data_IF_856898291625
#
_entry.id   IF_856898291625
#
_cell.length_a   1.000
_cell.length_b   1.000
_cell.length_c   1.000
_cell.angle_alpha   90.00
_cell.angle_beta   90.00
_cell.angle_gamma   90.00
#
_symmetry.space_group_name_H-M   'P 1'
#
loop_
_entity.id
_entity.type
_entity.pdbx_description
1 polymer ?
#
# COMPACT_ATOMS: atom_id res chain seq x y z
N UNK A 1 34.79 45.50 9.36
CA UNK A 1 33.89 45.00 9.32
C UNK A 1 32.53 44.88 10.37
N UNK A 2 31.72 45.10 9.92
CA UNK A 2 30.54 45.65 10.03
C UNK A 2 29.69 44.44 11.21
N UNK A 3 29.85 45.00 12.31
CA UNK A 3 29.05 44.71 13.29
C UNK A 3 27.61 44.08 13.03
N UNK A 4 27.03 42.83 12.86
CA UNK A 4 26.08 42.85 12.53
C UNK A 4 24.79 42.82 14.04
N UNK A 5 24.17 43.99 14.04
CA UNK A 5 23.06 43.86 14.98
C UNK A 5 22.00 42.68 15.69
N UNK A 6 22.11 42.57 17.32
CA UNK A 6 21.32 41.52 16.93
C UNK A 6 19.72 40.92 16.34
N UNK A 7 19.33 42.51 16.04
CA UNK A 7 17.79 42.57 15.11
C UNK A 7 18.35 41.59 13.72
N UNK A 8 19.46 41.96 13.23
CA UNK A 8 20.29 41.90 12.00
C UNK A 8 20.22 40.07 12.42
N UNK A 9 20.87 39.64 13.44
CA UNK A 9 21.07 37.68 13.74
C UNK A 9 20.04 36.94 13.75
N UNK A 10 19.43 37.69 14.76
CA UNK A 10 17.82 36.94 14.82
C UNK A 10 16.70 37.02 13.35
N UNK A 11 17.03 38.11 12.96
CA UNK A 11 16.50 37.96 10.84
C UNK A 11 17.16 36.90 10.28
N UNK A 12 18.28 36.53 10.50
CA UNK A 12 19.18 35.20 9.48
C UNK A 12 18.77 34.60 10.23
N UNK A 13 18.70 34.19 11.45
CA UNK A 13 18.75 33.42 12.01
C UNK A 13 16.85 32.30 11.52
N UNK A 14 16.20 33.40 11.40
CA UNK A 14 15.05 32.77 11.21
C UNK A 14 14.59 32.83 9.45
N UNK A 15 15.50 33.60 8.54
CA UNK A 15 15.69 33.03 7.18
C UNK A 15 16.20 32.08 7.08
N UNK A 16 17.35 31.68 7.59
CA UNK A 16 18.26 30.08 7.51
C UNK A 16 17.25 29.51 8.23
N UNK A 17 16.08 29.49 9.45
CA UNK A 17 15.68 28.01 9.62
C UNK A 17 14.55 28.36 9.19
N UNK A 18 13.69 29.06 8.54
CA UNK A 18 12.48 28.94 7.25
C UNK A 18 12.52 28.68 5.89
N UNK A 19 13.78 28.60 5.19
CA UNK A 19 14.25 28.38 4.26
C UNK A 19 12.99 26.75 3.85
N UNK A 20 11.96 26.69 2.91
CA UNK A 20 10.91 25.96 2.72
C UNK A 20 11.80 24.84 2.37
N UNK A 21 13.03 24.78 1.97
CA UNK A 21 14.17 23.92 1.76
C UNK A 21 14.55 22.79 2.07
N UNK A 22 13.29 22.40 3.03
CA UNK A 22 13.56 20.60 3.63
C UNK A 22 12.89 19.92 3.34
N UNK A 23 13.63 18.73 2.86
CA UNK A 23 13.78 17.27 1.62
C UNK A 23 12.22 17.31 1.12
N UNK A 24 11.55 17.61 0.07
CA UNK A 24 10.55 17.38 -0.30
C UNK A 24 10.03 15.60 0.32
N UNK A 25 8.82 15.56 0.55
CA UNK A 25 8.39 14.33 1.08
C UNK A 25 8.85 13.33 0.58
N UNK A 26 8.85 13.78 -0.87
CA UNK A 26 9.16 12.63 -1.78
C UNK A 26 10.80 12.09 -1.37
N UNK A 27 11.67 12.91 -0.84
CA UNK A 27 13.22 12.74 -0.07
C UNK A 27 13.40 12.24 1.41
N UNK A 28 11.96 12.11 1.62
CA UNK A 28 12.01 11.43 3.29
C UNK A 28 12.40 10.31 3.23
N UNK A 29 13.21 9.26 3.30
CA UNK A 29 13.30 8.03 3.37
C UNK A 29 11.89 7.53 4.11
N UNK A 30 11.65 5.97 3.95
CA UNK A 30 10.56 5.17 3.91
C UNK A 30 11.12 5.23 5.67
N UNK A 31 10.31 4.66 6.45
CA UNK A 31 10.26 4.13 7.90
C UNK A 31 11.05 2.70 7.52
N UNK A 32 12.00 1.73 8.25
CA UNK A 32 12.57 1.28 7.94
C UNK A 32 11.86 -0.43 8.78
N UNK A 33 11.28 -0.01 9.95
CA UNK A 33 10.49 -0.69 10.58
C UNK A 33 8.95 -0.45 10.56
N UNK A 34 7.55 -1.73 10.72
CA UNK A 34 6.31 -1.49 10.74
C UNK A 34 6.24 -0.11 11.74
N UNK A 35 5.80 1.30 10.87
CA UNK A 35 5.62 2.32 11.60
C UNK A 35 3.84 2.55 11.38
N UNK A 36 3.29 2.89 12.49
CA UNK A 36 1.86 3.95 12.53
C UNK A 36 2.01 5.04 11.89
N UNK A 37 1.14 5.46 10.79
CA UNK A 37 1.31 6.88 10.33
C UNK A 37 0.43 7.65 9.51
N UNK A 38 -0.64 8.58 9.19
CA UNK A 38 -1.34 9.29 9.14
C UNK A 38 -1.00 9.34 7.37
N UNK A 39 -1.58 8.75 6.17
CA UNK A 39 -1.60 9.17 4.84
C UNK A 39 -3.29 10.00 4.47
N UNK A 40 -2.77 10.87 3.19
CA UNK A 40 -4.13 11.43 2.86
C UNK A 40 -4.81 10.19 1.50
N UNK A 41 -5.86 10.50 0.90
CA UNK A 41 -6.51 9.62 0.45
C UNK A 41 -5.60 9.59 -1.12
N UNK A 42 -4.78 10.77 -1.25
CA UNK A 42 -3.99 11.19 -2.75
C UNK A 42 -2.79 10.17 -2.83
N UNK A 43 -2.60 10.68 -1.41
CA UNK A 43 -1.14 9.74 -1.47
C UNK A 43 -1.37 7.94 -1.79
N UNK A 44 -2.72 7.39 -1.58
CA UNK A 44 -2.54 5.83 -1.59
C UNK A 44 -3.39 5.56 -2.55
N UNK A 45 -2.65 4.47 -3.38
CA UNK A 45 -3.20 3.75 -4.31
C UNK A 45 -3.75 2.47 -4.13
N UNK A 46 -4.53 1.85 -4.96
CA UNK A 46 -4.89 0.02 -5.17
C UNK A 46 -3.54 -0.80 -5.09
N UNK A 47 -3.17 -1.91 -4.40
CA UNK A 47 -2.44 -2.78 -5.28
C UNK A 47 -3.17 -3.05 -6.77
N UNK A 48 -1.90 -2.73 -7.54
CA UNK A 48 -2.54 -3.13 -9.10
C UNK A 48 -2.41 -4.29 -10.15
N UNK A 49 -1.58 -5.24 -8.98
CA UNK A 49 -2.04 -6.70 -9.22
C UNK A 49 -3.22 -7.39 -7.96
N UNK A 50 -3.99 -6.97 -7.40
CA UNK A 50 -5.20 -7.62 -6.65
C UNK A 50 -5.57 -8.49 -6.92
N UNK A 51 -5.82 -9.83 -7.20
CA UNK A 51 -6.59 -10.82 -7.70
C UNK A 51 -8.14 -10.58 -7.62
N UNK A 52 -8.79 -9.87 -6.63
CA UNK A 52 -9.89 -9.73 -6.67
C UNK A 52 -10.38 -8.89 -7.93
N UNK A 53 -11.22 -8.94 -8.98
CA UNK A 53 -11.35 -8.48 -9.98
C UNK A 53 -12.94 -7.80 -9.72
N UNK A 54 -13.70 -8.78 -9.55
CA UNK A 54 -15.19 -8.06 -8.90
C UNK A 54 -15.24 -7.65 -7.58
N UNK A 55 -16.36 -6.52 -7.76
CA UNK A 55 -16.92 -5.94 -6.46
C UNK A 55 -16.90 -6.95 -5.22
N UNK A 56 -16.62 -6.77 -4.10
CA UNK A 56 -16.95 -7.69 -2.84
C UNK A 56 -18.46 -7.30 -2.45
N UNK A 57 -18.85 -9.09 -2.61
CA UNK A 57 -20.19 -9.14 -2.40
C UNK A 57 -20.42 -8.26 -1.02
N UNK A 58 -19.68 -8.44 0.11
CA UNK A 58 -20.00 -7.90 1.28
C UNK A 58 -19.80 -6.03 1.05
N UNK A 59 -19.72 -5.46 0.01
CA UNK A 59 -19.20 -3.80 -0.25
C UNK A 59 -19.70 -2.66 0.60
N UNK A 60 -21.79 -2.84 0.52
CA UNK A 60 -22.34 -2.40 0.99
C UNK A 60 -22.33 -2.60 2.44
N UNK A 61 -22.09 -3.42 2.82
CA UNK A 61 -22.27 -3.96 4.37
C UNK A 61 -21.01 -3.15 5.31
N UNK A 62 -19.84 -3.03 4.33
CA UNK A 62 -18.30 -2.67 4.84
C UNK A 62 -18.59 -1.48 4.94
N UNK A 63 -19.40 -0.32 3.47
CA UNK A 63 -19.31 1.06 3.38
C UNK A 63 -20.27 1.50 4.52
N UNK A 64 -21.07 0.66 5.18
CA UNK A 64 -22.35 1.45 6.18
C UNK A 64 -21.49 1.20 7.29
N UNK A 65 -20.61 0.04 7.74
CA UNK A 65 -19.89 -0.03 9.05
C UNK A 65 -19.09 1.14 8.85
N UNK A 66 -18.54 1.17 7.93
CA UNK A 66 -17.28 2.25 7.78
C UNK A 66 -17.86 3.62 8.02
N UNK A 67 -18.77 3.85 7.27
CA UNK A 67 -19.77 5.33 7.46
C UNK A 67 -19.46 5.55 9.01
N UNK A 68 -20.63 4.65 9.53
CA UNK A 68 -21.30 4.85 11.28
C UNK A 68 -19.66 4.78 12.26
N UNK A 69 -18.58 3.69 11.88
CA UNK A 69 -17.98 3.83 13.01
C UNK A 69 -16.47 4.03 12.85
N UNK A 70 -16.05 4.76 11.27
CA UNK A 70 -15.17 4.51 10.35
C UNK A 70 -14.15 3.39 10.67
N UNK A 71 -12.92 2.93 10.41
CA UNK A 71 -11.74 1.95 10.35
C UNK A 71 -11.78 1.24 11.66
N UNK A 72 -12.11 0.06 11.44
CA UNK A 72 -11.86 -0.97 12.60
C UNK A 72 -10.45 -1.40 13.21
N UNK A 73 -9.61 -1.38 11.83
CA UNK A 73 -8.46 -1.99 11.55
C UNK A 73 -7.42 -0.59 10.69
N UNK A 74 -6.24 -0.32 10.54
CA UNK A 74 -5.74 0.49 9.49
C UNK A 74 -5.52 -0.28 8.75
N UNK A 75 -5.44 -0.02 7.56
CA UNK A 75 -4.78 -1.23 6.17
C UNK A 75 -3.28 -0.99 6.29
N UNK A 76 -2.61 -2.20 6.40
CA UNK A 76 -1.24 -2.08 6.03
C UNK A 76 -1.18 -1.17 4.70
N UNK A 77 -0.64 -0.54 4.63
CA UNK A 77 0.27 0.07 3.36
C UNK A 77 2.07 -0.15 2.97
N UNK A 78 2.83 -0.30 1.97
CA UNK A 78 3.85 0.21 1.54
C UNK A 78 4.38 1.04 0.33
N UNK A 79 5.77 1.40 0.06
CA UNK A 79 5.63 1.64 -0.78
C UNK A 79 7.06 0.95 -1.78
N UNK A 80 6.76 1.06 -3.05
CA UNK A 80 7.57 0.42 -4.14
C UNK A 80 8.70 1.43 -4.20
N UNK A 81 9.68 0.83 -4.18
CA UNK A 81 10.88 1.30 -4.68
C UNK A 81 11.05 2.52 -5.67
N UNK A 82 11.41 3.69 -5.60
CA UNK A 82 11.41 4.74 -6.77
C UNK A 82 9.82 5.25 -6.92
N UNK A 83 8.91 4.48 -6.05
CA UNK A 83 7.20 4.90 -6.77
C UNK A 83 7.14 6.35 -5.64
N UNK A 84 6.13 7.10 -6.18
CA UNK A 84 6.09 8.15 -5.13
C UNK A 84 4.32 7.94 -4.36
N UNK A 85 3.78 7.43 -4.35
CA UNK A 85 2.64 6.58 -3.69
C UNK A 85 3.12 5.69 -3.00
N UNK A 86 1.82 5.52 -1.96
CA UNK A 86 1.73 4.12 -1.18
C UNK A 86 0.80 3.66 -1.78
N UNK A 87 1.09 2.23 -1.60
CA UNK A 87 -0.01 1.28 -2.01
C UNK A 87 -0.34 -0.04 -1.07
N UNK A 88 -1.74 -0.72 -0.77
CA UNK A 88 -2.52 -1.25 -0.01
C UNK A 88 -1.37 -2.87 -0.24
N UNK A 89 -1.20 -3.20 0.99
CA UNK A 89 -0.17 -4.27 1.54
C UNK A 89 -1.24 -5.39 2.11
N UNK A 90 -1.85 -6.64 1.47
CA UNK A 90 -2.39 -7.72 2.16
C UNK A 90 -3.77 -7.59 2.14
N UNK A 91 -4.01 -6.78 1.45
CA UNK A 91 -5.85 -6.89 1.60
C UNK A 91 -5.87 -5.41 1.60
N UNK A 92 -7.29 -4.90 1.01
CA UNK A 92 -7.81 -3.50 1.75
C UNK A 92 -8.40 -2.52 0.13
N UNK A 93 -7.94 -3.36 -1.11
CA UNK A 93 -8.36 -2.09 -1.89
C UNK A 93 -9.85 -2.10 -2.03
N UNK A 94 -10.87 -2.99 -1.79
CA UNK A 94 -12.00 -2.31 -1.32
C UNK A 94 -12.46 -1.47 -0.30
N UNK A 95 -11.70 -1.19 1.02
CA UNK A 95 -11.44 0.24 2.06
C UNK A 95 -11.06 0.75 1.77
N UNK A 96 -10.69 0.79 0.57
CA UNK A 96 -9.61 2.31 0.06
C UNK A 96 -10.85 2.76 -0.95
N UNK A 97 -11.20 2.00 -2.07
CA UNK A 97 -12.34 2.01 -3.07
C UNK A 97 -13.43 2.68 -1.55
N UNK A 98 -13.83 2.11 -0.76
CA UNK A 98 -15.08 3.13 -0.03
C UNK A 98 -14.98 4.32 0.85
N UNK A 99 -13.22 4.05 0.99
CA UNK A 99 -13.34 5.76 1.94
C UNK A 99 -13.47 6.36 0.70
N UNK A 100 -13.01 6.36 -0.51
CA UNK A 100 -12.77 7.48 -2.06
C UNK A 100 -14.53 7.81 -2.11
N UNK A 101 -15.10 6.84 -1.90
CA UNK A 101 -16.53 6.85 -2.31
C UNK A 101 -17.42 7.66 -1.28
N UNK A 102 -17.56 7.47 0.30
CA UNK A 102 -17.35 8.20 1.20
C UNK A 102 -17.19 9.97 1.01
N UNK A 103 -15.51 10.16 0.92
CA UNK A 103 -14.81 11.26 0.91
C UNK A 103 -15.88 12.17 0.11
N UNK A 104 -16.37 11.67 -1.33
CA UNK A 104 -16.77 12.00 -2.50
C UNK A 104 -17.88 12.72 -1.68
N UNK A 105 -18.91 11.57 -1.18
CA UNK A 105 -20.54 12.64 -0.78
C UNK A 105 -20.38 13.19 -0.39
N UNK A 106 -19.85 12.54 1.45
CA UNK A 106 -19.35 13.70 2.51
C UNK A 106 -18.76 14.80 2.41
N UNK A 107 -17.41 14.85 2.51
CA UNK A 107 -16.36 15.77 2.68
C UNK A 107 -15.26 15.47 3.97
N UNK A 108 -15.81 14.58 4.62
CA UNK A 108 -15.85 14.60 5.94
C UNK A 108 -14.40 13.91 6.11
N UNK A 109 -13.71 14.80 6.95
CA UNK A 109 -11.75 14.94 6.91
C UNK A 109 -11.28 13.31 7.16
N UNK A 110 -12.33 12.71 7.96
CA UNK A 110 -12.31 11.40 8.71
C UNK A 110 -11.68 10.21 8.04
N UNK A 111 -12.28 10.34 6.55
CA UNK A 111 -12.62 9.44 5.30
C UNK A 111 -11.20 9.99 4.11
N UNK A 112 -10.73 11.11 4.48
CA UNK A 112 -9.66 11.66 3.73
C UNK A 112 -8.05 11.21 4.41
N UNK A 113 -7.97 11.43 5.88
CA UNK A 113 -6.77 11.31 6.84
C UNK A 113 -7.06 9.72 7.16
N UNK A 114 -6.15 8.95 6.58
CA UNK A 114 -6.42 7.42 7.00
C UNK A 114 -5.24 7.56 7.89
N UNK A 115 -5.47 6.26 9.39
CA UNK A 115 -4.43 5.74 9.98
C UNK A 115 -4.44 4.37 9.36
N UNK A 116 -2.92 4.36 8.84
CA UNK A 116 -2.66 3.27 8.43
C UNK A 116 -1.43 2.61 8.86
N UNK A 117 -0.97 1.68 8.81
CA UNK A 117 0.51 1.17 9.29
C UNK A 117 1.08 0.89 8.24
N UNK A 118 2.32 1.52 8.18
CA UNK A 118 3.00 1.24 7.31
C UNK A 118 4.24 0.02 7.45
N UNK A 119 4.40 -0.66 6.02
CA UNK A 119 5.30 -1.72 6.00
C UNK A 119 6.36 -1.85 5.26
N UNK A 120 7.65 -1.67 5.67
CA UNK A 120 8.36 -1.47 4.76
C UNK A 120 8.46 -2.75 3.19
N UNK A 121 8.88 -2.55 2.22
CA UNK A 121 8.97 -3.15 1.36
C UNK A 121 9.43 -4.43 1.08
N UNK A 122 9.25 -5.49 0.80
CA UNK A 122 9.04 -6.90 1.43
C UNK A 122 10.33 -7.12 0.13
N UNK A 123 11.29 -7.62 0.54
CA UNK A 123 12.63 -7.76 0.19
C UNK A 123 12.29 -9.50 -0.82
N UNK A 124 11.53 -10.00 -1.23
CA UNK A 124 11.08 -10.60 -2.45
C UNK A 124 9.93 -9.79 -3.23
N UNK A 125 10.09 -8.38 -2.63
CA UNK A 125 9.17 -8.00 -3.95
C UNK A 125 7.45 -8.62 -3.94
N UNK A 126 7.10 -8.55 -5.28
CA UNK A 126 5.56 -8.48 -5.75
C UNK A 126 5.41 -9.58 -5.91
N UNK A 127 6.18 -10.88 -5.30
CA UNK A 127 6.10 -12.34 -4.69
C UNK A 127 5.29 -12.15 -3.33
N UNK A 128 5.81 -11.42 -2.35
CA UNK A 128 5.14 -11.57 -0.97
C UNK A 128 3.95 -10.84 -1.60
N UNK A 129 3.85 -9.58 -2.27
CA UNK A 129 2.68 -8.64 -1.99
C UNK A 129 1.47 -9.13 -2.82
N UNK A 130 1.45 -9.97 -3.69
CA UNK A 130 0.46 -10.69 -4.35
C UNK A 130 0.10 -11.95 -3.72
N UNK A 131 1.17 -12.88 -3.15
CA UNK A 131 0.77 -13.98 -2.20
C UNK A 131 -0.14 -13.48 -1.13
N UNK A 132 0.41 -12.71 -0.46
CA UNK A 132 0.05 -11.69 1.01
C UNK A 132 -1.49 -11.71 0.38
N UNK A 133 -2.26 -11.07 -0.90
CA UNK A 133 -3.14 -10.65 -1.29
C UNK A 133 -3.88 -11.84 -1.46
N UNK A 134 -3.37 -13.02 -2.83
CA UNK A 134 -4.06 -14.10 -2.49
C UNK A 134 -4.80 -14.76 -1.49
N UNK A 135 -3.87 -14.61 -0.21
CA UNK A 135 -3.72 -15.43 1.13
C UNK A 135 -5.21 -14.78 1.97
N UNK A 136 -5.31 -13.22 1.99
CA UNK A 136 -6.12 -12.28 2.62
C UNK A 136 -7.50 -12.63 2.45
N UNK A 137 -7.80 -12.43 0.60
CA UNK A 137 -8.99 -12.66 0.05
C UNK A 137 -9.09 -13.70 -0.07
N UNK A 138 -8.66 -15.36 0.39
CA UNK A 138 -9.40 -16.55 0.58
C UNK A 138 -9.56 -16.77 1.88
N UNK A 139 -9.20 -16.13 3.03
CA UNK A 139 -9.18 -16.15 4.20
C UNK A 139 -10.75 -15.26 4.27
N UNK A 140 -10.74 -13.68 3.81
CA UNK A 140 -11.98 -12.95 4.04
C UNK A 140 -13.36 -12.74 3.34
N UNK A 141 -13.55 -13.85 2.63
CA UNK A 141 -14.34 -14.08 1.27
C UNK A 141 -14.64 -14.56 -0.03
N UNK A 142 -13.46 -15.50 -0.13
CA UNK A 142 -13.53 -16.13 -1.25
C UNK A 142 -13.12 -15.59 -2.23
N UNK A 143 -12.40 -16.15 -3.56
CA UNK A 143 -11.95 -15.80 -4.64
C UNK A 143 -12.73 -16.58 -5.50
N UNK A 144 -13.28 -16.07 -6.69
CA UNK A 144 -13.99 -16.98 -7.60
C UNK A 144 -12.57 -17.74 -8.17
N UNK A 145 -13.32 -19.00 -8.67
CA UNK A 145 -12.69 -19.95 -9.56
C UNK A 145 -11.35 -18.89 -10.44
N UNK A 146 -12.18 -18.50 -11.54
CA UNK A 146 -11.23 -17.23 -12.25
C UNK A 146 -10.15 -16.24 -11.65
N UNK A 147 -10.73 -15.81 -10.35
CA UNK A 147 -10.05 -14.72 -9.93
C UNK A 147 -8.31 -15.36 -8.85
N UNK A 148 -8.96 -16.49 -8.73
CA UNK A 148 -7.95 -17.15 -8.24
C UNK A 148 -7.15 -17.84 -8.89
N UNK A 149 -7.67 -18.50 -10.28
CA UNK A 149 -6.72 -18.87 -11.54
C UNK A 149 -5.53 -17.93 -12.00
N UNK A 150 -6.04 -16.52 -11.93
CA UNK A 150 -5.53 -15.15 -12.53
C UNK A 150 -4.44 -15.27 -11.59
N UNK A 151 -4.70 -15.55 -10.41
CA UNK A 151 -3.53 -14.66 -8.98
C UNK A 151 -2.94 -15.61 -9.18
N UNK A 152 -2.79 -17.11 -9.22
CA UNK A 152 -2.18 -17.89 -9.62
C UNK A 152 -0.96 -18.02 -10.72
N UNK A 153 -1.68 -17.79 -11.39
CA UNK A 153 -0.79 -17.53 -13.00
C UNK A 153 0.14 -16.04 -12.72
N UNK A 154 -0.57 -14.95 -12.15
CA UNK A 154 0.46 -14.35 -12.01
C UNK A 154 1.64 -14.43 -10.87
N UNK A 155 1.26 -14.95 -10.11
CA UNK A 155 2.43 -15.68 -9.02
C UNK A 155 3.42 -16.17 -9.76
N UNK A 156 3.04 -17.45 -10.60
CA UNK A 156 3.59 -17.97 -11.56
C UNK A 156 5.10 -17.02 -12.11
N UNK A 157 4.65 -15.80 -12.96
CA UNK A 157 5.09 -14.82 -13.71
C UNK A 157 6.18 -14.29 -12.31
N UNK A 158 5.81 -13.96 -11.26
CA UNK A 158 6.52 -13.03 -9.99
C UNK A 158 7.49 -14.02 -9.67
N UNK A 159 7.17 -15.51 -9.53
CA UNK A 159 8.34 -16.55 -9.10
C UNK A 159 9.62 -16.62 -10.25
N UNK A 160 9.12 -16.73 -11.86
CA UNK A 160 9.85 -17.01 -12.74
C UNK A 160 10.84 -15.38 -12.35
N UNK A 161 10.55 -14.54 -12.34
CA UNK A 161 11.38 -13.15 -12.68
C UNK A 161 12.30 -13.16 -11.62
N UNK A 162 11.75 -13.78 -9.76
CA UNK A 162 12.81 -13.70 -8.85
C UNK A 162 13.92 -14.93 -9.02
N UNK A 163 13.29 -15.64 -10.15
CA UNK A 163 14.80 -16.70 -10.30
C UNK A 163 15.27 -16.49 -11.30
N UNK A 164 15.20 -15.12 -11.97
CA UNK A 164 15.93 -14.97 -13.19
C UNK A 164 16.02 -15.85 -14.40
N UNK A 165 14.63 -16.53 -14.35
CA UNK A 165 14.27 -17.31 -15.69
C UNK A 165 13.45 -16.60 -17.10
N UNK A 166 14.05 -16.36 -17.94
CA UNK A 166 13.40 -16.27 -18.78
C UNK A 166 12.31 -16.63 -19.43
N UNK A 167 11.43 -16.03 -19.53
CA UNK A 167 10.27 -17.26 -20.32
C UNK A 167 10.41 -18.19 -21.61
N UNK A 168 11.25 -18.69 -21.62
CA UNK A 168 11.73 -20.19 -21.82
C UNK A 168 11.39 -21.34 -21.07
N UNK A 169 11.20 -21.45 -19.70
CA UNK A 169 11.03 -22.73 -19.01
C UNK A 169 10.15 -22.24 -17.91
N UNK A 170 8.80 -22.30 -18.22
CA UNK A 170 7.86 -21.83 -17.26
C UNK A 170 8.19 -22.76 -15.84
N UNK A 171 7.42 -22.33 -14.82
CA UNK A 171 7.59 -23.15 -13.18
C UNK A 171 6.60 -24.34 -13.98
N UNK A 172 6.65 -25.93 -13.08
CA UNK A 172 5.82 -26.83 -12.95
C UNK A 172 4.95 -26.52 -11.89
N UNK A 173 3.98 -27.21 -12.21
CA UNK A 173 2.78 -27.00 -11.50
C UNK A 173 2.49 -27.69 -9.79
N UNK A 174 3.73 -28.40 -10.17
CA UNK A 174 4.12 -29.13 -8.55
C UNK A 174 4.80 -28.08 -8.08
N UNK A 175 6.32 -27.25 -8.68
CA UNK A 175 6.81 -26.60 -8.37
C UNK A 175 5.93 -25.53 -7.64
N UNK A 176 5.10 -24.41 -8.52
CA UNK A 176 4.39 -23.41 -8.29
C UNK A 176 3.34 -23.78 -7.26
N UNK A 177 2.94 -24.50 -6.85
CA UNK A 177 2.23 -25.42 -5.49
C UNK A 177 2.82 -25.31 -4.53
N UNK A 178 3.93 -26.23 -4.43
CA UNK A 178 4.83 -25.97 -3.46
C UNK A 178 5.42 -24.79 -2.86
N UNK A 179 5.76 -23.67 -3.82
CA UNK A 179 5.93 -22.46 -3.65
C UNK A 179 5.46 -21.31 -3.10
N UNK A 180 3.92 -21.52 -3.17
CA UNK A 180 2.45 -20.97 -3.10
C UNK A 180 2.16 -21.06 -1.82
N UNK A 181 2.22 -22.53 -1.29
CA UNK A 181 1.93 -22.94 0.09
C UNK A 181 3.10 -22.75 0.82
N UNK A 182 4.09 -22.57 0.56
CA UNK A 182 5.11 -21.94 1.38
C UNK A 182 4.91 -20.54 1.84
N UNK A 183 4.54 -20.17 0.80
CA UNK A 183 4.39 -18.13 1.24
C UNK A 183 2.86 -18.15 1.43
N UNK A 184 2.28 -19.29 2.20
CA UNK A 184 0.64 -19.03 2.70
C UNK A 184 -0.14 -18.81 2.33
N UNK A 185 -0.13 -19.26 1.21
CA UNK A 185 -1.31 -19.90 -0.16
C UNK A 185 -2.07 -20.87 -0.56
#
# INVERSE_FOLDING_TARGET
MADLTPQDMAANLLASGFERNGPSVAALSDPIADTPMVVTLDQLRPYDHDPRVTRNPAYEDIKASIRERGLDAPPAITRRPGEPHYIIRNGGNTRLAILRELWSETKDERFFRIPCLFRPWPQRGEVVMLTGHLAENELRGGLSFIERALGVEKAREFYEQEMGRDSGQPLSQSELARRLTADGF
#
